data_IF_472114397876
#
_entry.id   IF_472114397876
#
_cell.length_a   1.000
_cell.length_b   1.000
_cell.length_c   1.000
_cell.angle_alpha   90.00
_cell.angle_beta   90.00
_cell.angle_gamma   90.00
#
_symmetry.space_group_name_H-M   'P 1'
#
loop_
_entity.id
_entity.type
_entity.pdbx_description
1 polymer ?
#
# COMPACT_ATOMS: atom_id res chain seq x y z
N UNK A 1 -42.49 -8.44 -71.44
CA UNK A 1 -41.62 -7.01 -71.51
C UNK A 1 -40.85 -6.97 -70.61
N UNK A 2 -39.63 -6.43 -71.28
CA UNK A 2 -38.40 -6.63 -70.38
C UNK A 2 -38.62 -4.98 -69.19
N UNK A 3 -36.99 -5.79 -68.26
CA UNK A 3 -36.64 -4.82 -68.14
C UNK A 3 -37.09 -3.86 -66.48
N UNK A 4 -35.85 -3.41 -65.89
CA UNK A 4 -34.91 -3.86 -65.14
C UNK A 4 -34.87 -3.71 -63.54
N UNK A 5 -33.35 -4.25 -62.68
CA UNK A 5 -32.51 -3.57 -62.01
C UNK A 5 -32.97 -2.52 -60.73
N UNK A 6 -32.89 -3.00 -59.29
CA UNK A 6 -32.33 -1.94 -59.08
C UNK A 6 -31.50 -3.12 -57.45
N UNK A 7 -30.32 -3.40 -57.61
CA UNK A 7 -29.28 -3.88 -56.54
C UNK A 7 -29.02 -2.40 -55.82
N UNK A 8 -29.79 -2.73 -54.28
CA UNK A 8 -29.50 -2.06 -53.10
C UNK A 8 -28.18 -2.78 -52.14
N UNK A 9 -26.92 -2.31 -52.45
CA UNK A 9 -25.99 -2.42 -51.47
C UNK A 9 -26.12 -1.96 -50.61
N UNK A 10 -26.04 -2.81 -49.10
CA UNK A 10 -26.44 -2.24 -47.88
C UNK A 10 -24.84 -2.22 -47.67
N UNK A 11 -24.03 -1.06 -47.23
CA UNK A 11 -23.14 -0.76 -46.24
C UNK A 11 -23.05 -1.20 -45.32
N UNK A 12 -22.75 -2.49 -44.32
CA UNK A 12 -22.51 -2.29 -42.99
C UNK A 12 -21.21 -1.67 -42.81
N UNK A 13 -21.56 -0.15 -41.68
CA UNK A 13 -20.43 0.52 -40.97
C UNK A 13 -20.46 -0.47 -40.22
N UNK A 14 -19.03 -0.88 -40.19
CA UNK A 14 -19.13 -1.93 -38.03
C UNK A 14 -17.94 -0.90 -38.06
N UNK A 15 -18.05 -0.02 -36.86
CA UNK A 15 -17.78 0.46 -36.13
C UNK A 15 -16.67 0.06 -35.00
N UNK A 16 -15.57 -0.03 -35.66
CA UNK A 16 -14.61 -0.56 -34.62
C UNK A 16 -14.05 0.32 -33.67
N UNK A 17 -14.84 -0.57 -32.71
CA UNK A 17 -14.56 0.01 -31.04
C UNK A 17 -12.61 0.01 -30.47
N UNK A 18 -12.13 0.76 -31.32
CA UNK A 18 -10.76 0.68 -30.12
C UNK A 18 -10.38 0.79 -29.08
N UNK A 19 -10.60 -0.47 -28.17
CA UNK A 19 -10.38 -0.22 -26.88
C UNK A 19 -8.96 0.05 -26.37
N UNK A 20 -8.66 1.10 -25.99
CA UNK A 20 -7.36 1.75 -25.41
C UNK A 20 -7.22 0.85 -23.81
N UNK A 21 -6.70 -0.66 -24.05
CA UNK A 21 -6.42 -1.11 -22.53
C UNK A 21 -4.94 0.13 -22.68
N UNK A 22 -4.75 0.86 -21.29
CA UNK A 22 -3.79 1.57 -20.51
C UNK A 22 -3.32 0.40 -19.87
N UNK A 23 -1.96 0.26 -20.47
CA UNK A 23 -1.20 -0.50 -19.81
C UNK A 23 -0.32 0.27 -18.86
N UNK A 24 -1.01 -0.34 -17.59
CA UNK A 24 -0.32 0.77 -16.29
C UNK A 24 0.85 0.34 -16.44
N UNK A 25 2.24 0.62 -16.07
CA UNK A 25 3.44 -0.39 -16.13
C UNK A 25 3.31 -0.73 -14.43
N UNK A 26 3.17 -2.05 -14.76
CA UNK A 26 3.46 -2.89 -13.09
C UNK A 26 5.25 -1.86 -12.50
N UNK A 27 5.13 -1.74 -11.50
CA UNK A 27 5.94 -0.87 -10.87
C UNK A 27 6.39 -2.71 -10.65
N UNK A 28 8.08 -2.54 -10.44
CA UNK A 28 8.76 -3.89 -10.33
C UNK A 28 7.81 -4.66 -9.75
N UNK A 29 7.32 -5.98 -10.65
CA UNK A 29 6.96 -7.07 -10.18
C UNK A 29 8.46 -7.58 -9.47
N UNK A 30 9.01 -7.71 -8.39
CA UNK A 30 10.30 -8.04 -7.64
C UNK A 30 9.74 -9.43 -8.25
N UNK A 31 10.71 -10.46 -9.22
CA UNK A 31 10.93 -11.65 -9.45
C UNK A 31 10.64 -13.05 -8.38
N UNK A 32 9.12 -13.53 -9.16
CA UNK A 32 8.77 -15.01 -8.05
C UNK A 32 9.54 -15.66 -8.06
N UNK A 33 9.34 -16.47 -6.88
CA UNK A 33 9.92 -17.38 -6.70
C UNK A 33 10.88 -18.19 -7.30
N UNK A 34 11.75 -18.22 -7.74
CA UNK A 34 12.37 -19.39 -8.99
C UNK A 34 12.46 -20.62 -8.59
N UNK A 35 12.44 -21.45 -7.82
CA UNK A 35 11.93 -22.59 -7.27
C UNK A 35 11.51 -22.60 -6.38
N UNK A 36 10.41 -23.90 -6.59
CA UNK A 36 9.65 -24.89 -5.00
C UNK A 36 10.69 -25.70 -3.87
N UNK A 37 10.74 -25.40 -3.54
CA UNK A 37 12.10 -26.32 -2.80
C UNK A 37 11.64 -27.70 -2.52
N UNK A 38 10.35 -27.86 -2.26
CA UNK A 38 10.37 -29.39 -1.69
C UNK A 38 8.84 -29.79 -2.81
N UNK A 39 9.25 -30.68 -3.59
CA UNK A 39 8.40 -31.01 -4.57
C UNK A 39 7.62 -32.70 -4.21
N UNK A 40 7.17 -33.26 -4.49
CA UNK A 40 6.52 -34.43 -4.04
C UNK A 40 6.27 -34.66 -5.71
N UNK A 41 7.43 -35.68 -6.63
CA UNK A 41 6.59 -36.00 -8.03
C UNK A 41 5.63 -36.89 -8.21
N UNK A 42 4.94 -37.62 -6.99
CA UNK A 42 3.94 -38.45 -7.28
C UNK A 42 2.99 -38.52 -6.26
N UNK A 43 2.74 -37.42 -5.62
CA UNK A 43 1.56 -37.80 -4.94
C UNK A 43 -0.30 -38.09 -5.14
N UNK A 44 -0.46 -38.85 -3.75
CA UNK A 44 -1.48 -39.09 -4.17
C UNK A 44 -3.13 -38.73 -3.79
N UNK A 45 -2.51 -37.41 -3.11
CA UNK A 45 -3.45 -36.57 -3.02
C UNK A 45 -2.73 -34.94 -3.07
N UNK A 46 -3.54 -33.94 -2.72
CA UNK A 46 -3.40 -32.58 -2.58
C UNK A 46 -3.51 -31.65 -1.64
N UNK A 47 -2.67 -30.88 -1.61
CA UNK A 47 -2.42 -29.61 -0.30
C UNK A 47 -2.20 -28.24 -1.22
N UNK A 48 -3.32 -27.12 -0.60
CA UNK A 48 -3.29 -25.75 -0.94
C UNK A 48 -2.88 -25.48 0.23
N UNK A 49 -1.87 -23.59 0.13
CA UNK A 49 -2.28 -22.88 1.12
C UNK A 49 -1.72 -21.59 0.08
N UNK A 50 -2.59 -20.67 0.96
CA UNK A 50 -2.70 -19.68 0.30
C UNK A 50 -2.73 -18.16 1.31
N UNK A 51 -2.45 -16.78 1.16
CA UNK A 51 -2.86 -15.76 2.24
C UNK A 51 -4.38 -14.89 1.53
N UNK A 52 -4.55 -14.38 2.41
CA UNK A 52 -5.98 -13.80 2.26
C UNK A 52 -6.51 -12.43 1.41
N UNK A 53 -4.64 -12.36 0.21
CA UNK A 53 -4.85 -11.16 0.08
C UNK A 53 -4.68 -11.66 -1.55
N UNK A 54 -3.90 -12.97 -1.89
CA UNK A 54 -4.13 -13.73 -2.95
C UNK A 54 -2.27 -13.64 -2.64
N UNK A 55 -2.00 -14.64 -3.60
CA UNK A 55 -0.32 -14.91 -3.82
C UNK A 55 0.41 -13.40 -4.29
N UNK A 56 1.15 -13.39 -4.21
CA UNK A 56 2.01 -12.27 -4.74
C UNK A 56 1.89 -11.04 -4.45
N UNK A 57 0.71 -10.70 -3.40
CA UNK A 57 0.51 -9.66 -2.83
C UNK A 57 1.20 -9.20 -1.96
N UNK A 58 1.24 -7.60 -1.68
CA UNK A 58 2.03 -7.05 -0.74
C UNK A 58 1.22 -6.69 0.87
N UNK A 59 2.23 -6.96 1.97
CA UNK A 59 1.74 -6.46 3.21
C UNK A 59 2.95 -5.71 3.50
N UNK A 60 2.27 -4.41 4.38
CA UNK A 60 3.62 -3.94 5.38
C UNK A 60 4.17 -4.22 6.53
N UNK A 61 5.33 -3.85 7.39
CA UNK A 61 5.23 -4.81 8.73
C UNK A 61 4.33 -3.68 9.59
N UNK A 62 3.62 -4.82 10.46
CA UNK A 62 2.68 -4.55 11.43
C UNK A 62 1.10 -4.40 10.67
N UNK A 63 0.87 -5.32 9.22
CA UNK A 63 -0.30 -5.50 9.12
C UNK A 63 -0.48 -7.15 9.45
N UNK A 64 -1.77 -7.46 9.46
CA UNK A 64 -2.16 -8.75 9.99
C UNK A 64 -2.20 -9.54 8.87
N UNK A 65 -1.57 -10.68 8.54
CA UNK A 65 -2.13 -12.00 7.07
C UNK A 65 -2.70 -12.82 7.54
N UNK A 66 -3.24 -13.72 6.90
CA UNK A 66 -4.20 -14.85 6.97
C UNK A 66 -3.89 -15.55 5.86
N UNK A 67 -3.11 -16.65 6.59
CA UNK A 67 -3.22 -18.00 6.19
C UNK A 67 -3.85 -19.01 5.92
N UNK A 68 -3.97 -19.25 4.82
CA UNK A 68 -5.23 -20.59 4.80
C UNK A 68 -5.26 -21.57 4.15
N UNK A 69 -5.63 -22.86 4.63
CA UNK A 69 -4.71 -23.95 3.85
C UNK A 69 -6.09 -25.29 3.79
N UNK A 70 -5.64 -26.22 2.50
CA UNK A 70 -7.01 -27.42 2.40
C UNK A 70 -6.13 -28.65 2.10
N UNK A 71 -6.59 -29.70 2.65
CA UNK A 71 -5.96 -31.07 2.40
C UNK A 71 -7.26 -31.56 1.59
N UNK A 72 -7.31 -32.37 0.76
CA UNK A 72 -7.40 -33.58 0.15
C UNK A 72 -7.81 -34.55 0.67
N UNK A 73 -7.13 -35.15 1.96
CA UNK A 73 -7.02 -36.53 2.56
C UNK A 73 -6.63 -36.07 4.09
N UNK A 74 -7.64 -36.43 5.21
CA UNK A 74 -7.03 -36.50 6.47
C UNK A 74 -5.45 -36.65 6.98
N UNK A 75 -5.14 -36.07 7.32
CA UNK A 75 -3.50 -36.37 7.70
C UNK A 75 -3.20 -35.03 8.56
N UNK A 76 -1.57 -34.59 8.94
CA UNK A 76 -0.97 -33.85 9.67
C UNK A 76 -0.19 -33.24 8.83
N UNK A 77 -0.48 -31.49 8.81
CA UNK A 77 -0.28 -30.92 8.58
C UNK A 77 0.86 -29.58 9.25
N UNK A 78 2.10 -29.34 8.29
CA UNK A 78 3.10 -28.62 9.06
C UNK A 78 3.41 -26.98 7.84
N UNK A 79 3.10 -26.11 8.96
CA UNK A 79 3.60 -24.90 7.76
C UNK A 79 4.67 -24.10 8.33
N UNK A 80 5.40 -23.87 7.32
CA UNK A 80 6.87 -23.60 7.26
C UNK A 80 6.69 -22.07 6.95
N UNK A 81 6.90 -21.10 7.21
CA UNK A 81 7.47 -19.88 6.76
C UNK A 81 9.64 -19.37 6.50
N UNK A 82 9.51 -18.92 5.71
CA UNK A 82 10.79 -18.42 5.25
C UNK A 82 10.79 -17.03 4.69
N UNK A 83 11.12 -16.13 5.79
CA UNK A 83 11.15 -14.72 6.24
C UNK A 83 12.10 -14.11 4.95
N UNK A 84 12.18 -12.84 4.14
CA UNK A 84 13.19 -12.20 3.36
C UNK A 84 14.27 -12.33 3.96
N UNK A 85 14.69 -12.12 4.68
CA UNK A 85 16.31 -12.74 5.34
C UNK A 85 16.75 -14.04 4.91
N UNK A 86 16.48 -15.03 4.63
CA UNK A 86 15.97 -16.52 4.47
C UNK A 86 15.89 -17.13 6.09
N UNK A 87 15.37 -16.47 6.91
CA UNK A 87 15.11 -17.14 8.13
C UNK A 87 13.77 -17.95 8.29
N UNK A 88 13.96 -19.72 8.77
CA UNK A 88 12.92 -20.17 8.68
C UNK A 88 12.25 -20.36 10.23
N UNK A 89 10.83 -20.36 10.12
CA UNK A 89 9.87 -20.89 11.46
C UNK A 89 9.14 -21.49 11.00
N UNK A 90 8.20 -22.57 12.32
CA UNK A 90 7.72 -23.47 11.85
C UNK A 90 6.02 -22.35 12.65
N UNK A 91 5.12 -22.32 11.47
CA UNK A 91 3.92 -21.81 11.74
C UNK A 91 2.85 -22.59 12.50
N UNK A 92 2.72 -23.88 11.87
CA UNK A 92 2.41 -25.13 12.56
C UNK A 92 3.01 -26.13 12.71
N UNK A 93 2.70 -27.49 13.37
CA UNK A 93 2.36 -26.70 14.55
C UNK A 93 2.87 -25.39 15.73
N UNK A 94 2.27 -24.87 16.11
CA UNK A 94 2.87 -24.25 17.19
C UNK A 94 2.69 -23.77 18.39
N UNK A 95 2.97 -22.94 19.35
CA UNK A 95 2.87 -23.50 20.89
C UNK A 95 1.28 -22.94 21.05
N UNK A 96 0.85 -22.37 20.33
CA UNK A 96 -0.68 -21.43 20.49
C UNK A 96 -1.44 -22.65 19.53
N UNK A 97 -0.95 -23.15 18.45
CA UNK A 97 -1.42 -24.80 17.82
C UNK A 97 -1.34 -25.82 17.98
N UNK A 98 -0.85 -26.38 18.79
CA UNK A 98 -0.66 -27.91 18.83
C UNK A 98 -0.83 -28.72 17.70
N UNK A 99 -2.20 -29.03 17.82
CA UNK A 99 -3.06 -29.88 16.72
C UNK A 99 -2.58 -29.45 15.32
N UNK A 100 -1.98 -30.56 15.12
CA UNK A 100 -1.64 -30.77 13.28
C UNK A 100 -2.32 -31.35 12.14
N UNK A 101 -3.43 -32.40 13.35
CA UNK A 101 -3.91 -33.21 12.32
C UNK A 101 -5.32 -32.45 11.68
N UNK A 102 -5.79 -32.82 10.81
CA UNK A 102 -6.68 -32.14 9.59
C UNK A 102 -7.57 -32.97 9.09
N UNK A 103 -8.52 -32.77 9.13
CA UNK A 103 -9.63 -33.74 7.99
C UNK A 103 -9.73 -33.03 6.83
N UNK A 104 -9.62 -34.13 5.83
CA UNK A 104 -10.13 -33.82 4.77
C UNK A 104 -11.02 -32.92 4.17
N UNK A 105 -10.62 -31.95 3.24
CA UNK A 105 -11.87 -31.00 2.11
C UNK A 105 -12.31 -29.57 3.43
N UNK A 106 -11.65 -29.98 4.47
CA UNK A 106 -12.07 -28.58 5.31
C UNK A 106 -10.53 -27.75 5.22
N UNK A 107 -11.14 -26.32 5.01
CA UNK A 107 -10.43 -25.34 4.75
C UNK A 107 -10.12 -25.04 6.52
N UNK A 108 -8.61 -24.59 6.79
CA UNK A 108 -8.48 -24.05 7.90
C UNK A 108 -7.44 -22.38 7.79
N UNK A 109 -7.54 -22.18 8.81
CA UNK A 109 -6.88 -20.45 8.49
C UNK A 109 -6.14 -19.97 9.81
N UNK A 110 -4.85 -19.77 9.57
CA UNK A 110 -4.25 -19.44 10.95
C UNK A 110 -3.82 -17.54 10.66
N UNK A 111 -3.99 -17.34 11.75
CA UNK A 111 -3.97 -17.40 12.95
C UNK A 111 -5.42 -18.48 13.56
N UNK A 112 -5.78 -18.96 14.35
CA UNK A 112 -7.09 -19.61 15.01
C UNK A 112 -7.26 -19.01 16.56
N UNK A 113 -8.32 -18.28 16.57
CA UNK A 113 -8.53 -17.87 17.81
C UNK A 113 -8.60 -16.05 17.30
N UNK A 114 -8.12 -15.98 18.77
CA UNK A 114 -7.66 -14.26 19.05
C UNK A 114 -6.74 -13.55 18.94
N UNK A 115 -5.31 -14.43 18.75
CA UNK A 115 -4.25 -14.06 17.99
C UNK A 115 -4.52 -13.34 16.94
N UNK A 116 -3.33 -12.43 16.47
CA UNK A 116 -2.96 -11.83 15.66
C UNK A 116 -1.65 -12.15 15.10
N UNK A 117 -1.73 -12.77 13.58
CA UNK A 117 -0.34 -12.92 12.90
C UNK A 117 0.12 -11.39 11.97
N UNK A 118 1.08 -10.31 12.54
CA UNK A 118 1.23 -9.61 11.92
C UNK A 118 2.52 -10.23 11.27
N UNK A 119 3.06 -9.37 9.85
CA UNK A 119 3.76 -9.25 9.24
C UNK A 119 4.91 -8.55 9.74
N UNK A 120 6.31 -8.91 10.02
CA UNK A 120 7.71 -8.11 9.88
C UNK A 120 8.87 -8.17 9.21
N UNK A 121 9.84 -8.04 9.92
CA UNK A 121 11.36 -7.78 9.27
C UNK A 121 11.29 -7.14 7.84
N UNK A 122 12.35 -7.29 7.01
CA UNK A 122 12.70 -6.38 5.76
C UNK A 122 12.47 -6.59 4.74
N UNK A 123 12.03 -5.82 4.19
CA UNK A 123 11.36 -5.86 2.87
C UNK A 123 11.75 -6.79 1.94
N UNK A 124 11.07 -7.77 0.85
CA UNK A 124 11.85 -8.64 -0.14
C UNK A 124 10.28 -9.84 0.17
N UNK A 125 10.90 -10.91 -0.52
CA UNK A 125 9.89 -12.18 -0.26
C UNK A 125 9.18 -13.22 0.87
N UNK A 126 8.72 -13.45 1.46
CA UNK A 126 8.30 -14.13 2.50
C UNK A 126 7.37 -15.46 1.79
N UNK A 127 7.89 -16.71 2.28
CA UNK A 127 7.60 -17.62 1.39
C UNK A 127 6.55 -18.80 2.67
N UNK A 128 5.78 -19.30 1.85
CA UNK A 128 4.79 -20.22 2.98
C UNK A 128 5.08 -21.44 2.53
N UNK A 129 5.11 -22.16 3.10
CA UNK A 129 4.99 -23.53 2.81
C UNK A 129 4.26 -24.58 3.79
N UNK A 130 3.82 -25.22 2.91
CA UNK A 130 2.89 -26.33 3.44
C UNK A 130 3.28 -27.80 3.44
N UNK A 131 3.43 -28.66 4.43
CA UNK A 131 3.43 -30.15 4.09
C UNK A 131 2.61 -30.67 4.75
N UNK A 132 1.66 -31.43 3.86
CA UNK A 132 0.77 -32.99 4.50
C UNK A 132 0.92 -34.01 4.28
N UNK A 133 1.03 -35.18 5.48
CA UNK A 133 1.63 -35.96 5.66
C UNK A 133 0.11 -36.97 6.31
N UNK A 134 0.20 -38.73 5.61
CA UNK A 134 -0.96 -39.24 6.70
C UNK A 134 -0.36 -40.13 7.59
N UNK A 135 0.57 -40.13 7.93
CA UNK A 135 2.09 -40.11 8.68
C UNK A 135 2.75 -38.88 9.68
N UNK A 136 2.83 -39.18 10.90
CA UNK A 136 2.77 -38.02 11.68
C UNK A 136 4.81 -38.07 11.37
N UNK A 137 5.39 -36.24 11.12
CA UNK A 137 6.24 -36.30 10.56
C UNK A 137 6.92 -35.59 11.62
N UNK A 138 8.54 -36.44 11.70
CA UNK A 138 9.09 -35.58 13.12
C UNK A 138 9.94 -34.62 12.54
N UNK A 139 9.22 -33.35 11.95
CA UNK A 139 10.49 -32.33 11.83
C UNK A 139 11.37 -31.62 12.53
N UNK A 140 12.45 -31.90 11.47
CA UNK A 140 13.75 -31.32 12.79
C UNK A 140 13.20 -29.68 12.68
N UNK A 141 14.08 -28.94 14.43
CA UNK A 141 14.00 -28.34 14.91
C UNK A 141 12.25 -27.93 15.39
N UNK A 142 11.26 -28.55 15.22
CA UNK A 142 9.93 -28.57 15.61
C UNK A 142 9.68 -28.80 16.92
N UNK A 143 10.42 -29.42 17.50
CA UNK A 143 10.42 -29.90 18.96
C UNK A 143 10.88 -28.58 20.12
N UNK A 144 12.01 -28.14 19.31
CA UNK A 144 12.48 -26.76 20.09
C UNK A 144 11.91 -25.41 19.74
N UNK A 145 11.18 -25.44 18.76
CA UNK A 145 9.87 -24.45 18.14
C UNK A 145 8.70 -24.76 19.12
N UNK A 146 8.03 -25.48 19.47
CA UNK A 146 6.77 -25.84 20.40
C UNK A 146 7.45 -25.36 21.74
N UNK A 147 8.73 -26.20 22.11
CA UNK A 147 9.12 -26.04 23.71
C UNK A 147 9.94 -23.91 23.58
N UNK A 148 10.06 -24.11 22.81
CA UNK A 148 10.32 -22.26 23.52
C UNK A 148 9.83 -21.42 24.14
N UNK A 149 8.12 -21.39 24.23
CA UNK A 149 7.16 -20.64 24.61
C UNK A 149 7.07 -19.33 23.81
N UNK A 150 8.02 -19.36 22.75
CA UNK A 150 7.65 -18.19 21.92
C UNK A 150 6.92 -18.86 20.63
N UNK A 151 6.39 -18.01 20.24
CA UNK A 151 5.53 -18.04 18.91
C UNK A 151 6.65 -18.04 17.62
N UNK A 152 6.44 -19.23 16.89
CA UNK A 152 7.43 -19.48 15.66
C UNK A 152 9.02 -18.82 15.57
N UNK A 153 9.70 -19.38 16.50
CA UNK A 153 10.90 -19.25 17.24
C UNK A 153 11.47 -18.74 15.56
N UNK A 154 12.66 -17.94 15.85
CA UNK A 154 13.71 -18.51 14.68
C UNK A 154 14.38 -19.23 15.08
N UNK A 155 14.63 -20.61 13.52
CA UNK A 155 15.51 -21.64 13.57
C UNK A 155 17.10 -21.18 13.54
N UNK A 156 17.54 -21.46 14.43
CA UNK A 156 19.37 -20.75 14.46
C UNK A 156 20.22 -21.61 13.75
N UNK A 157 20.08 -21.72 12.07
CA UNK A 157 20.80 -23.08 11.76
C UNK A 157 20.90 -22.36 9.99
N UNK A 158 21.97 -22.78 9.24
CA UNK A 158 22.47 -22.37 8.52
C UNK A 158 21.19 -22.91 7.09
N UNK A 159 20.49 -22.23 5.74
CA UNK A 159 19.64 -22.74 5.64
C UNK A 159 19.46 -23.82 4.46
N UNK A 160 20.77 -23.76 3.91
CA UNK A 160 20.86 -25.66 3.10
C UNK A 160 20.91 -26.53 3.96
N UNK A 161 21.53 -26.71 4.97
CA UNK A 161 21.27 -27.25 6.41
C UNK A 161 19.50 -27.69 6.60
N UNK A 162 18.90 -26.54 7.15
CA UNK A 162 17.61 -26.92 7.18
C UNK A 162 17.06 -27.52 6.42
N UNK A 163 16.78 -27.10 4.91
CA UNK A 163 16.52 -27.29 3.79
C UNK A 163 16.90 -28.99 3.63
N UNK A 164 18.53 -29.63 3.17
CA UNK A 164 18.74 -30.83 3.30
C UNK A 164 17.61 -31.85 4.24
N UNK A 165 17.83 -31.08 5.96
CA UNK A 165 17.18 -32.08 7.02
C UNK A 165 15.94 -32.38 6.83
N UNK A 166 14.86 -31.18 6.11
CA UNK A 166 13.78 -31.22 5.96
C UNK A 166 13.07 -32.12 4.73
N UNK A 167 14.41 -31.91 3.70
CA UNK A 167 13.81 -32.53 2.34
C UNK A 167 14.16 -34.18 2.78
N UNK A 168 15.32 -34.65 3.69
CA UNK A 168 15.93 -35.91 4.07
C UNK A 168 14.62 -36.64 4.87
N UNK A 169 13.97 -36.19 5.56
CA UNK A 169 12.85 -36.07 6.55
C UNK A 169 11.78 -36.33 5.34
N UNK A 170 11.29 -35.75 4.63
CA UNK A 170 9.99 -35.74 3.91
C UNK A 170 10.06 -37.40 3.01
N UNK A 171 11.48 -37.03 2.40
CA UNK A 171 11.97 -38.44 1.29
C UNK A 171 12.00 -39.59 1.79
N UNK A 172 12.56 -40.18 2.77
CA UNK A 172 12.03 -41.66 3.95
C UNK A 172 10.45 -41.76 3.53
N UNK A 173 9.69 -40.99 3.41
CA UNK A 173 8.19 -41.14 3.44
C UNK A 173 8.25 -41.51 2.00
N UNK A 174 6.92 -42.70 1.75
CA UNK A 174 6.90 -43.18 0.64
C UNK A 174 5.94 -42.08 -0.19
N UNK A 175 6.10 -41.74 -1.84
CA UNK A 175 5.69 -40.28 -2.65
C UNK A 175 4.67 -40.53 -2.73
N UNK A 176 3.01 -41.34 -2.15
CA UNK A 176 2.13 -41.58 -2.07
C UNK A 176 1.50 -41.07 -0.92
N UNK A 177 2.08 -40.89 0.51
CA UNK A 177 1.99 -40.22 1.84
C UNK A 177 1.77 -38.88 1.99
N UNK A 178 3.05 -38.48 1.38
CA UNK A 178 2.98 -36.61 1.87
C UNK A 178 2.83 -35.95 0.54
N UNK A 179 2.39 -34.74 0.49
CA UNK A 179 2.41 -33.74 -0.38
C UNK A 179 2.69 -32.38 0.07
N UNK A 180 3.04 -31.57 -1.29
CA UNK A 180 3.71 -30.22 -0.39
C UNK A 180 3.45 -29.07 -1.44
N UNK A 181 2.91 -28.08 -0.69
CA UNK A 181 2.81 -26.80 -2.02
C UNK A 181 3.48 -25.52 -1.32
N UNK A 182 3.14 -23.96 -2.11
CA UNK A 182 3.90 -23.20 -1.24
C UNK A 182 2.94 -21.88 -1.83
N UNK A 183 2.66 -20.89 -1.25
CA UNK A 183 2.70 -19.90 -1.61
C UNK A 183 3.61 -18.39 -1.18
N UNK A 184 3.54 -17.12 -1.79
CA UNK A 184 4.66 -16.14 -1.27
C UNK A 184 3.54 -15.03 -1.15
N UNK A 185 4.31 -14.06 -0.82
CA UNK A 185 3.82 -12.60 -0.06
C UNK A 185 5.08 -11.46 -0.20
N UNK A 186 4.73 -10.53 -0.49
CA UNK A 186 5.93 -9.61 -0.53
C UNK A 186 5.81 -8.73 0.76
N UNK A 187 7.14 -7.80 1.68
CA UNK A 187 6.99 -7.19 2.60
C UNK A 187 7.48 -6.21 1.58
N UNK A 188 6.52 -4.74 2.38
CA UNK A 188 6.79 -3.89 1.64
C UNK A 188 7.78 -2.68 2.66
N UNK A 189 8.66 -1.82 2.03
CA UNK A 189 9.49 -1.24 2.69
C UNK A 189 8.57 0.35 3.31
N UNK A 190 8.15 -0.10 4.44
CA UNK A 190 6.80 1.38 4.85
C UNK A 190 6.39 0.66 6.23
N UNK A 191 6.25 1.92 7.16
CA UNK A 191 5.11 2.00 8.11
C UNK A 191 3.79 1.70 7.84
N UNK A 192 3.20 0.65 8.86
CA UNK A 192 1.49 0.59 8.58
C UNK A 192 1.20 1.10 10.02
N UNK A 193 0.49 1.69 10.17
CA UNK A 193 -0.22 2.43 9.54
C UNK A 193 0.30 3.52 8.65
N UNK A 194 -0.07 4.31 7.35
CA UNK A 194 1.33 5.22 6.79
C UNK A 194 0.78 6.31 8.13
N UNK A 195 2.45 6.84 8.06
CA UNK A 195 1.66 8.33 8.82
C UNK A 195 0.87 9.49 8.44
N UNK A 196 -0.03 9.42 9.31
CA UNK A 196 -1.11 10.30 9.35
C UNK A 196 -0.24 12.17 8.77
N UNK A 197 -0.16 12.89 7.71
CA UNK A 197 0.59 13.91 7.82
C UNK A 197 -0.34 14.50 8.41
N UNK A 198 0.36 15.71 9.42
CA UNK A 198 -0.55 16.19 10.49
C UNK A 198 -1.01 17.50 9.59
N UNK A 199 -2.59 18.03 9.33
CA UNK A 199 -2.42 18.89 8.41
C UNK A 199 -1.99 20.14 9.07
N UNK A 200 -1.61 20.51 7.12
CA UNK A 200 -0.94 21.81 7.29
C UNK A 200 -1.48 23.27 8.37
N UNK A 201 -0.62 23.99 9.47
CA UNK A 201 -0.82 24.54 10.11
C UNK A 201 -1.81 25.85 10.04
N UNK A 202 -2.87 26.35 10.39
CA UNK A 202 -3.42 27.45 10.40
C UNK A 202 -2.73 28.67 9.90
N UNK A 203 -2.84 29.05 8.66
CA UNK A 203 -2.29 30.15 8.39
C UNK A 203 -3.13 31.53 8.92
N UNK A 204 -2.14 32.41 9.66
CA UNK A 204 -2.21 33.15 10.19
C UNK A 204 -2.56 34.90 9.51
N UNK A 205 -3.68 35.24 9.40
CA UNK A 205 -3.78 36.03 7.94
C UNK A 205 -5.06 37.18 8.62
N UNK A 206 -4.90 38.23 8.12
CA UNK A 206 -5.12 40.05 8.34
C UNK A 206 -5.99 39.93 7.52
N UNK A 207 -6.96 41.38 7.80
CA UNK A 207 -6.82 42.61 6.46
C UNK A 207 -6.73 43.48 6.48
N UNK A 208 -6.78 44.37 5.33
CA UNK A 208 -6.92 45.94 5.09
C UNK A 208 -7.73 46.60 4.09
N UNK A 209 -7.75 47.83 5.10
CA UNK A 209 -9.48 48.98 4.81
C UNK A 209 -8.63 49.89 4.20
N UNK A 210 -8.07 49.98 2.70
CA UNK A 210 -7.58 50.98 2.03
C UNK A 210 -8.66 51.91 1.56
N UNK A 211 -8.34 53.34 1.44
CA UNK A 211 -9.12 54.37 1.41
C UNK A 211 -8.06 55.68 0.75
N UNK A 212 -9.00 56.51 0.16
CA UNK A 212 -8.20 57.62 -0.08
C UNK A 212 -9.28 58.87 -0.30
N UNK A 213 -8.22 60.48 -0.73
CA UNK A 213 -9.19 61.29 -1.20
C UNK A 213 -8.28 61.97 -2.03
N UNK A 214 -9.12 62.38 -3.07
CA UNK A 214 -10.01 61.71 -3.26
C UNK A 214 -10.31 60.38 -3.68
N UNK A 215 -11.46 60.12 -3.74
CA UNK A 215 -11.83 58.15 -3.95
C UNK A 215 -11.64 58.00 -5.39
N UNK A 216 -11.40 56.79 -5.82
CA UNK A 216 -10.94 56.08 -6.87
C UNK A 216 -9.76 55.82 -7.04
N UNK A 217 -9.00 55.71 -6.43
CA UNK A 217 -7.40 55.76 -6.73
C UNK A 217 -7.56 53.87 -6.94
N UNK A 218 -6.46 53.71 -8.03
CA UNK A 218 -6.37 52.22 -8.39
C UNK A 218 -5.57 51.57 -7.33
N UNK A 219 -5.98 50.65 -6.57
CA UNK A 219 -4.94 49.89 -5.56
C UNK A 219 -4.47 48.55 -5.71
N UNK A 220 -3.08 48.67 -5.18
CA UNK A 220 -1.96 47.60 -5.82
C UNK A 220 -1.46 47.03 -4.07
N UNK A 221 -1.62 45.56 -3.99
CA UNK A 221 -1.24 45.52 -2.96
C UNK A 221 -0.61 43.92 -3.29
N UNK A 222 1.09 44.34 -3.02
CA UNK A 222 2.34 43.87 -3.33
C UNK A 222 2.82 43.42 -4.56
N UNK A 223 2.14 44.68 -5.41
CA UNK A 223 2.23 44.56 -7.31
C UNK A 223 0.78 43.73 -7.39
N UNK A 224 0.11 43.19 -7.38
CA UNK A 224 -1.32 42.48 -7.73
C UNK A 224 -2.11 43.53 -7.19
N UNK A 225 -3.00 44.07 -8.80
CA UNK A 225 -3.95 45.18 -8.29
C UNK A 225 -5.11 44.28 -7.72
N UNK A 226 -5.80 45.06 -6.60
CA UNK A 226 -6.93 44.60 -6.04
C UNK A 226 -7.94 45.54 -6.14
N UNK A 227 -8.32 46.46 -6.88
CA UNK A 227 -9.63 46.87 -7.35
C UNK A 227 -9.01 48.62 -6.82
N UNK A 228 -10.28 49.65 -6.33
CA UNK A 228 -10.47 50.61 -6.09
C UNK A 228 -10.71 51.56 -5.02
N UNK A 229 -10.33 52.55 -4.17
CA UNK A 229 -10.39 52.93 -3.27
C UNK A 229 -12.01 53.45 -3.09
N UNK A 230 -12.52 53.94 -1.61
CA UNK A 230 -12.44 52.66 -0.72
C UNK A 230 -12.41 51.23 -0.84
N UNK A 231 -11.61 50.20 -0.71
CA UNK A 231 -11.59 48.92 -0.82
C UNK A 231 -11.23 48.25 0.68
N UNK A 232 -11.65 47.04 0.98
CA UNK A 232 -11.56 46.03 1.88
C UNK A 232 -10.92 44.38 1.39
N UNK A 233 -9.75 44.53 1.54
CA UNK A 233 -8.81 43.23 0.98
C UNK A 233 -8.56 42.34 2.40
N UNK A 234 -9.22 41.10 2.34
CA UNK A 234 -9.03 40.29 2.99
C UNK A 234 -7.78 39.25 2.81
N UNK A 235 -8.15 38.62 3.70
CA UNK A 235 -6.80 37.30 3.84
C UNK A 235 -5.17 37.86 3.36
N UNK A 236 -5.06 38.82 3.90
CA UNK A 236 -3.44 39.37 3.64
C UNK A 236 -2.62 38.43 4.72
N UNK A 237 -1.37 37.85 4.22
CA UNK A 237 -0.47 36.86 5.09
C UNK A 237 0.17 38.17 6.33
N UNK A 238 0.63 37.34 7.33
CA UNK A 238 1.31 38.54 8.28
C UNK A 238 2.26 38.64 8.00
N UNK A 239 2.83 39.78 7.80
CA UNK A 239 4.16 40.25 7.41
C UNK A 239 4.37 41.70 6.89
N UNK A 240 5.77 42.17 6.06
CA UNK A 240 5.61 43.33 5.78
C UNK A 240 5.10 43.01 4.39
N UNK A 241 4.30 44.43 3.70
CA UNK A 241 3.27 44.76 2.59
C UNK A 241 2.93 45.77 1.92
N UNK A 242 2.93 46.02 1.02
CA UNK A 242 3.00 47.34 0.76
C UNK A 242 1.72 47.71 -0.64
N UNK A 243 1.07 48.62 -0.26
CA UNK A 243 0.03 49.08 -0.86
C UNK A 243 0.60 50.45 -1.78
N UNK A 244 -0.08 50.22 -3.11
CA UNK A 244 0.44 51.34 -3.80
C UNK A 244 -1.02 51.58 -4.59
N UNK A 245 -0.97 52.90 -4.10
CA UNK A 245 -1.89 53.84 -4.77
C UNK A 245 -2.05 54.61 -5.84
N UNK A 246 -2.76 54.54 -7.29
CA UNK A 246 -2.54 55.10 -8.45
C UNK A 246 -3.80 55.94 -9.02
N UNK A 247 -3.79 57.32 -9.15
CA UNK A 247 -5.00 57.56 -10.01
C UNK A 247 -4.62 58.74 -10.99
N UNK A 248 -5.59 58.93 -11.92
CA UNK A 248 -4.83 59.96 -13.41
C UNK A 248 -5.12 61.57 -12.58
N UNK A 249 -3.67 62.17 -13.02
CA UNK A 249 -3.47 63.81 -12.79
C UNK A 249 -2.81 63.50 -11.20
N UNK A 250 -2.46 62.71 -10.08
CA UNK A 250 -1.98 62.41 -8.84
C UNK A 250 -1.07 61.59 -8.99
N UNK A 251 0.03 62.01 -7.82
CA UNK A 251 1.24 61.28 -7.59
C UNK A 251 1.28 59.87 -7.12
N UNK A 252 1.45 59.11 -7.52
CA UNK A 252 1.51 57.97 -6.97
C UNK A 252 2.06 57.46 -5.63
N UNK A 253 1.33 56.82 -4.61
CA UNK A 253 1.58 56.44 -3.58
C UNK A 253 1.75 55.34 -3.34
N UNK A 254 3.40 55.63 -2.40
CA UNK A 254 3.60 54.32 -1.94
C UNK A 254 3.37 53.95 -0.58
N UNK A 255 3.16 52.81 0.62
CA UNK A 255 2.84 52.60 1.41
C UNK A 255 2.93 51.49 1.89
N UNK A 256 4.00 51.38 2.22
CA UNK A 256 4.54 50.01 2.85
C UNK A 256 3.90 50.08 5.05
N UNK A 257 3.47 48.91 5.17
CA UNK A 257 2.77 48.44 6.21
C UNK A 257 3.07 46.72 7.02
N UNK A 258 3.05 46.65 8.00
CA UNK A 258 3.32 44.95 8.35
C UNK A 258 2.08 45.29 9.53
N UNK A 259 1.34 44.04 8.83
CA UNK A 259 0.34 42.79 9.04
C UNK A 259 0.87 42.12 10.08
N UNK A 260 1.30 43.12 11.87
CA UNK A 260 1.79 42.29 12.77
C UNK A 260 0.29 41.50 13.54
N UNK A 261 -0.89 41.00 13.29
CA UNK A 261 -1.88 40.33 13.94
C UNK A 261 -3.03 39.67 12.80
N UNK A 262 -3.58 39.11 13.13
CA UNK A 262 -5.08 38.84 12.58
C UNK A 262 -5.88 39.75 13.14
N UNK A 263 -5.85 40.52 12.07
CA UNK A 263 -7.05 41.70 12.25
C UNK A 263 -7.24 42.82 11.79
N UNK A 264 -7.58 43.74 11.39
CA UNK A 264 -8.17 44.50 10.29
C UNK A 264 -7.33 46.05 10.19
N UNK A 265 -6.04 46.23 9.16
CA UNK A 265 -5.56 47.42 9.20
C UNK A 265 -6.37 48.52 8.43
N UNK A 266 -5.64 49.92 8.60
CA UNK A 266 -6.48 50.90 8.10
C UNK A 266 -5.23 51.82 7.34
N UNK A 267 -5.53 51.86 6.17
CA UNK A 267 -4.67 52.83 5.38
C UNK A 267 -5.31 53.91 4.62
N UNK A 268 -5.22 55.30 5.17
CA UNK A 268 -6.03 56.29 4.45
C UNK A 268 -4.70 57.39 4.12
N UNK A 269 -5.21 57.91 2.61
CA UNK A 269 -4.05 58.48 1.65
C UNK A 269 -4.95 59.84 0.75
N UNK A 270 -3.89 61.09 1.17
CA UNK A 270 -4.87 62.15 0.44
C UNK A 270 -3.82 61.99 -0.49
N UNK A 271 -4.23 62.25 -1.80
CA UNK A 271 -3.25 62.07 -2.91
C UNK A 271 -3.39 63.71 -3.23
N UNK A 272 -1.90 63.73 -3.75
CA UNK A 272 -1.35 65.51 -4.15
C UNK A 272 -1.26 65.22 -5.83
N UNK A 273 -2.29 66.42 -6.31
CA UNK A 273 -2.34 66.46 -7.90
C UNK A 273 -0.61 66.51 -7.98
N UNK A 274 -0.47 66.06 -9.20
CA UNK A 274 0.33 66.55 -10.62
C UNK A 274 -0.01 67.98 -11.14
N UNK A 275 1.06 69.11 -10.71
CA UNK A 275 0.64 70.32 -11.50
C UNK A 275 1.45 70.32 -12.71
#
# INVERSE_FOLDING_TARGET
>A
MKHPNRRCRRWLLAAALVLVLAVIPAAGRADEPKLKLFVNPTPAFSAQVWVDRGEGSTYFPGENVRISFRTTRDCYVYILDIDPSGAYRWLLPSVWWKNNYVRANQTRTLPEGSYELTVAGPPGIEQIYIFASTRQLDMPYLEYSLRSGQFAPRIEANAEIIQKEIKARIQIVPSTYWVSDSTYFYVGSGAWPPAVTPPPAPQLLGAVNVSSSPSGARVFLDGQERGYTPIFIRDVPLGEHEVVLIMRGYHAVVHPFNVSYPGTFYITRNLQRIE
#
